data_IF_026016214338
#
_entry.id   IF_026016214338
#
_cell.length_a   1.000
_cell.length_b   1.000
_cell.length_c   1.000
_cell.angle_alpha   90.00
_cell.angle_beta   90.00
_cell.angle_gamma   90.00
#
_symmetry.space_group_name_H-M   'P 1'
#
loop_
_entity.id
_entity.type
_entity.pdbx_description
1 polymer ?
#
# COMPACT_ATOMS: atom_id res chain seq x y z
N UNK A 1 31.46 27.20 -13.73
CA UNK A 1 30.54 27.57 -13.99
C UNK A 1 29.74 26.67 -12.90
N UNK A 2 29.15 27.59 -11.58
CA UNK A 2 28.63 26.51 -10.69
C UNK A 2 27.62 25.78 -11.02
N UNK A 3 27.18 24.54 -9.76
CA UNK A 3 26.54 23.38 -9.96
C UNK A 3 24.98 23.73 -9.55
N UNK A 4 24.25 23.26 -10.14
CA UNK A 4 22.70 23.85 -10.30
C UNK A 4 21.93 22.61 -9.43
N UNK A 5 22.17 23.20 -7.98
CA UNK A 5 21.28 22.39 -6.73
C UNK A 5 20.13 21.48 -7.50
N UNK A 6 20.11 20.25 -7.06
CA UNK A 6 19.40 18.93 -7.07
C UNK A 6 18.24 19.83 -6.18
N UNK A 7 16.74 19.67 -6.90
CA UNK A 7 15.43 20.22 -6.81
C UNK A 7 15.32 19.06 -6.06
N UNK A 8 15.53 18.29 -5.22
CA UNK A 8 15.26 17.35 -4.54
C UNK A 8 13.74 17.57 -4.12
N UNK A 9 12.90 17.23 -5.10
CA UNK A 9 11.11 17.28 -4.75
C UNK A 9 10.72 16.70 -3.70
N UNK A 10 11.15 16.89 -2.33
CA UNK A 10 10.07 16.37 -1.72
C UNK A 10 8.89 16.43 -1.51
N UNK A 11 8.26 16.08 -2.61
CA UNK A 11 6.65 15.82 -2.34
C UNK A 11 6.48 15.28 -1.16
N UNK A 12 5.53 16.14 0.11
CA UNK A 12 5.22 15.65 0.84
C UNK A 12 4.62 14.39 0.53
N UNK A 13 4.99 13.08 0.92
CA UNK A 13 4.20 12.03 1.20
C UNK A 13 2.83 12.06 1.93
N UNK A 14 2.10 12.25 0.64
CA UNK A 14 0.65 12.43 1.21
C UNK A 14 0.41 10.71 1.40
N UNK A 15 0.34 10.21 2.91
CA UNK A 15 0.51 9.27 3.29
C UNK A 15 -0.69 7.86 2.90
N UNK A 16 -1.12 8.61 1.67
CA UNK A 16 -2.11 7.82 0.58
C UNK A 16 -1.53 7.17 -0.48
N UNK A 17 -0.47 7.75 -1.16
CA UNK A 17 0.46 7.56 -1.69
C UNK A 17 1.32 6.45 -1.28
N UNK A 18 1.96 6.39 -0.05
CA UNK A 18 2.98 5.45 0.02
C UNK A 18 2.92 4.08 0.14
N UNK A 19 1.33 3.83 0.33
CA UNK A 19 1.28 2.22 0.10
C UNK A 19 1.15 1.12 -1.09
N UNK A 20 2.01 0.92 -1.49
CA UNK A 20 2.19 -0.21 -2.21
C UNK A 20 2.19 -1.55 -2.07
N UNK A 21 0.99 -1.48 -3.41
CA UNK A 21 0.55 -3.31 -3.46
C UNK A 21 1.89 -4.79 -3.35
N UNK A 22 1.74 -5.48 -2.28
CA UNK A 22 2.68 -6.44 -2.04
C UNK A 22 2.45 -7.28 -3.11
N UNK A 23 2.07 -7.64 -3.79
CA UNK A 23 1.74 -8.47 -5.14
C UNK A 23 2.54 -7.90 -6.00
N UNK A 24 1.86 -6.84 -6.56
CA UNK A 24 2.27 -6.04 -7.70
C UNK A 24 4.24 -5.53 -7.38
N UNK A 25 4.42 -5.57 -6.40
CA UNK A 25 5.78 -5.16 -6.07
C UNK A 25 6.84 -6.29 -6.03
N UNK A 26 5.76 -7.71 -5.73
CA UNK A 26 6.83 -9.08 -5.55
C UNK A 26 6.93 -9.81 -6.94
N UNK A 27 5.54 -9.32 -7.89
CA UNK A 27 5.49 -10.03 -8.68
C UNK A 27 6.15 -9.65 -9.89
N UNK A 28 6.00 -7.58 -10.17
CA UNK A 28 6.50 -7.39 -11.18
C UNK A 28 7.25 -6.20 -11.08
N UNK A 29 7.96 -5.97 -9.44
CA UNK A 29 8.78 -4.68 -8.87
C UNK A 29 7.78 -3.59 -9.49
N UNK A 30 6.48 -3.57 -9.82
CA UNK A 30 5.73 -2.55 -9.79
C UNK A 30 5.11 -1.72 -8.33
N UNK A 31 5.56 -0.52 -8.16
CA UNK A 31 4.62 0.35 -7.21
C UNK A 31 3.72 0.82 -7.35
N UNK A 32 2.14 -0.38 -7.31
CA UNK A 32 0.76 -0.13 -7.63
C UNK A 32 0.44 0.44 -6.20
N UNK A 33 -0.19 1.45 -6.43
CA UNK A 33 -1.17 2.00 -5.03
C UNK A 33 -1.93 0.93 -4.60
N UNK A 34 -1.76 0.38 -3.62
CA UNK A 34 -2.91 0.01 -2.65
C UNK A 34 -3.93 0.53 -2.03
N UNK A 35 -5.01 0.05 -2.80
CA UNK A 35 -6.43 0.33 -2.26
C UNK A 35 -6.67 -0.18 -0.90
N UNK A 36 -6.42 -1.36 -0.41
CA UNK A 36 -7.17 -2.38 0.41
C UNK A 36 -6.11 -3.18 1.40
N UNK A 37 -6.31 -3.48 2.31
CA UNK A 37 -5.33 -4.07 3.28
C UNK A 37 -5.90 -4.95 4.48
N UNK A 38 -5.21 -6.02 4.11
CA UNK A 38 -5.49 -7.16 5.00
C UNK A 38 -5.08 -7.34 6.18
N UNK A 39 -5.59 -7.35 7.40
CA UNK A 39 -4.94 -7.29 8.71
C UNK A 39 -4.43 -9.07 8.82
N UNK A 40 -5.01 -9.86 8.19
CA UNK A 40 -3.99 -11.05 9.19
C UNK A 40 -3.15 -11.23 8.06
N UNK A 41 -3.11 -11.10 6.77
CA UNK A 41 -1.74 -11.03 6.52
C UNK A 41 -0.66 -9.84 6.35
N UNK A 42 -0.91 -8.45 7.41
CA UNK A 42 -0.65 -7.17 7.53
C UNK A 42 0.09 -7.11 5.93
N UNK A 43 -0.59 -6.58 5.05
CA UNK A 43 -0.18 -6.97 3.52
C UNK A 43 -1.43 -5.66 3.19
N UNK A 44 -0.64 -5.17 2.03
CA UNK A 44 -1.82 -4.43 0.81
C UNK A 44 -1.43 -4.69 -0.33
N UNK A 45 -2.83 -4.43 -0.89
CA UNK A 45 -3.39 -4.64 -2.19
C UNK A 45 -4.20 -3.95 -3.06
N UNK A 46 -3.61 -3.89 -4.16
CA UNK A 46 -4.41 -3.23 -5.43
C UNK A 46 -5.93 -4.02 -5.72
N UNK A 47 -6.86 -3.45 -6.04
CA UNK A 47 -8.03 -3.54 -6.43
C UNK A 47 -7.56 -4.79 -7.13
N UNK A 48 -6.80 -5.74 -8.26
CA UNK A 48 -6.62 -6.74 -9.26
C UNK A 48 -6.68 -7.41 -8.25
N UNK A 49 -5.45 -7.64 -7.06
CA UNK A 49 -4.52 -8.21 -6.19
C UNK A 49 -5.36 -8.45 -4.98
N UNK A 50 -6.41 -7.91 -4.42
CA UNK A 50 -7.32 -8.41 -3.60
C UNK A 50 -8.64 -9.00 -3.92
N UNK A 51 -8.84 -8.97 -5.05
CA UNK A 51 -9.81 -9.88 -5.73
C UNK A 51 -9.11 -11.35 -5.60
N UNK A 52 -7.78 -11.42 -6.38
CA UNK A 52 -7.14 -12.89 -5.93
C UNK A 52 -6.80 -13.01 -4.54
N UNK A 53 -6.65 -12.20 -3.31
CA UNK A 53 -6.52 -12.77 -2.38
C UNK A 53 -7.13 -13.13 -1.67
N UNK A 54 -8.94 -12.33 -1.96
CA UNK A 54 -10.05 -12.85 -1.43
C UNK A 54 -10.60 -14.10 -2.02
N UNK A 55 -10.34 -14.14 -3.50
CA UNK A 55 -10.33 -15.98 -3.60
C UNK A 55 -10.12 -17.14 -3.28
N UNK A 56 -8.63 -16.59 -2.63
CA UNK A 56 -7.56 -17.70 -1.90
C UNK A 56 -7.14 -17.98 -0.48
N UNK A 57 -8.40 -16.48 0.26
CA UNK A 57 -8.31 -16.15 1.71
C UNK A 57 -9.77 -15.69 2.02
N UNK A 58 -10.60 -16.69 1.46
CA UNK A 58 -11.96 -16.04 1.40
C UNK A 58 -12.35 -15.63 2.90
N UNK A 59 -11.60 -16.56 4.25
CA UNK A 59 -12.03 -15.82 5.87
C UNK A 59 -11.17 -14.60 6.01
N UNK A 60 -10.58 -14.29 5.16
CA UNK A 60 -9.56 -12.87 5.45
C UNK A 60 -10.57 -11.69 5.55
N UNK A 61 -10.34 -10.84 6.83
CA UNK A 61 -11.09 -9.69 6.45
C UNK A 61 -10.13 -8.37 5.99
N UNK A 62 -10.75 -7.77 4.72
CA UNK A 62 -9.81 -6.81 3.97
C UNK A 62 -10.39 -5.87 4.30
N UNK A 63 -9.50 -4.22 4.70
CA UNK A 63 -10.15 -2.97 4.65
C UNK A 63 -10.06 -2.06 3.70
N UNK A 64 -10.76 -1.55 2.95
CA UNK A 64 -10.45 -0.63 1.70
C UNK A 64 -9.63 0.51 2.41
N UNK A 65 -9.92 1.73 1.28
CA UNK A 65 -8.86 2.88 1.92
C UNK A 65 -10.50 3.77 2.72
N UNK A 66 -11.28 3.28 2.57
CA UNK A 66 -11.80 4.42 3.25
C UNK A 66 -11.66 4.04 5.03
N UNK A 67 -11.67 2.93 5.14
CA UNK A 67 -10.91 2.47 6.74
C UNK A 67 -9.12 3.01 6.76
N UNK A 68 -8.81 3.62 6.22
CA UNK A 68 -7.47 3.74 6.23
C UNK A 68 -6.68 4.01 7.75
N UNK A 69 -7.75 4.81 8.61
CA UNK A 69 -7.63 4.81 9.99
C UNK A 69 -7.18 4.12 10.27
N UNK A 70 -7.64 2.96 10.15
CA UNK A 70 -7.73 1.70 10.86
C UNK A 70 -6.80 1.15 10.20
N UNK A 71 -5.88 0.82 9.21
CA UNK A 71 -4.83 0.47 8.47
C UNK A 71 -3.60 0.76 9.30
N UNK A 72 -3.44 2.42 9.11
CA UNK A 72 -2.51 3.15 10.63
C UNK A 72 -2.41 2.85 12.15
N UNK A 73 -3.78 2.44 12.68
CA UNK A 73 -3.67 1.92 13.42
C UNK A 73 -2.92 0.56 13.89
N UNK A 74 -3.37 -0.68 13.11
CA UNK A 74 -3.14 -1.51 13.03
C UNK A 74 -1.56 -1.97 12.58
N UNK A 75 -1.13 -1.34 11.53
CA UNK A 75 0.32 -0.88 11.26
C UNK A 75 1.35 -0.63 12.79
N UNK A 76 0.95 0.19 13.73
CA UNK A 76 1.65 0.83 14.67
C UNK A 76 1.38 0.22 16.25
N UNK A 77 0.66 -1.07 16.08
CA UNK A 77 0.46 -1.47 17.02
C UNK A 77 0.93 -3.22 17.38
N UNK A 78 1.74 -3.53 16.35
CA UNK A 78 3.18 -4.42 15.82
C UNK A 78 4.34 -3.74 16.42
#
# INVERSE_FOLDING_TARGET
MANNVESSFHRGSDLFFDFSCFSCQENDGKNTEAEFYCEECSKFYCSICVEHHNFLCKKHEVLGKKNIRQWLRLMWVN
#
